data_IF_830998257962
#
_entry.id   IF_830998257962
#
_cell.length_a   1.000
_cell.length_b   1.000
_cell.length_c   1.000
_cell.angle_alpha   90.00
_cell.angle_beta   90.00
_cell.angle_gamma   90.00
#
_symmetry.space_group_name_H-M   'P 1'
#
loop_
_entity.id
_entity.type
_entity.pdbx_description
1 polymer ?
#
# COMPACT_ATOMS: atom_id res chain seq x y z
N UNK A 1 -13.74 13.15 13.66
CA UNK A 1 -14.32 11.99 12.39
C UNK A 1 -15.34 11.54 13.73
N UNK A 2 -16.46 11.02 13.60
CA UNK A 2 -17.07 10.34 14.26
C UNK A 2 -17.13 8.90 14.44
N UNK A 3 -17.22 8.01 15.40
CA UNK A 3 -17.11 6.95 16.00
C UNK A 3 -17.83 5.96 14.80
N UNK A 4 -19.23 6.50 14.51
CA UNK A 4 -19.79 5.49 12.98
C UNK A 4 -19.05 6.08 11.67
N UNK A 5 -18.12 6.81 11.31
CA UNK A 5 -17.59 6.77 9.89
C UNK A 5 -16.31 5.62 9.91
N UNK A 6 -15.87 5.93 11.45
CA UNK A 6 -14.55 4.68 11.51
C UNK A 6 -14.73 3.73 10.10
N UNK A 7 -15.93 3.04 10.49
CA UNK A 7 -15.84 1.52 9.47
C UNK A 7 -15.38 1.80 7.99
N UNK A 8 -16.37 3.05 7.92
CA UNK A 8 -16.46 3.33 6.42
C UNK A 8 -15.36 3.49 5.84
N UNK A 9 -14.13 4.69 6.75
CA UNK A 9 -12.79 4.63 5.92
C UNK A 9 -12.00 4.03 6.42
N UNK A 10 -11.57 3.24 7.41
CA UNK A 10 -11.39 1.88 7.32
C UNK A 10 -10.89 1.45 6.19
N UNK A 11 -12.60 0.84 6.09
CA UNK A 11 -12.57 0.07 4.65
C UNK A 11 -12.21 0.46 3.35
N UNK A 12 -12.27 1.62 3.47
CA UNK A 12 -11.99 2.74 1.65
C UNK A 12 -10.95 2.81 1.70
N UNK A 13 -9.87 2.89 2.99
CA UNK A 13 -8.60 3.02 2.73
C UNK A 13 -7.53 1.71 2.78
N UNK A 14 -8.53 -0.03 3.11
CA UNK A 14 -8.27 -0.78 2.71
C UNK A 14 -8.19 -0.99 1.53
N UNK A 15 -8.94 -0.65 0.78
CA UNK A 15 -9.52 -1.07 -0.66
C UNK A 15 -8.59 -0.31 -1.87
N UNK A 16 -8.19 1.27 -1.11
CA UNK A 16 -7.20 2.22 -1.82
C UNK A 16 -5.94 0.85 -1.94
N UNK A 17 -4.95 0.43 -0.65
CA UNK A 17 -4.24 -0.64 -0.57
C UNK A 17 -4.29 -1.69 -1.24
N UNK A 18 -5.43 -2.37 -1.45
CA UNK A 18 -5.70 -3.61 -2.59
C UNK A 18 -5.55 -3.35 -3.93
N UNK A 19 -6.34 -2.18 -3.87
CA UNK A 19 -6.44 -1.44 -5.90
C UNK A 19 -4.37 -1.17 -6.40
N UNK A 20 -4.03 -0.66 -5.11
CA UNK A 20 -2.13 -0.09 -5.46
C UNK A 20 -1.68 -1.49 -5.75
N UNK A 21 -1.75 -3.06 -4.64
CA UNK A 21 -1.49 -4.05 -5.31
C UNK A 21 -1.86 -4.70 -6.39
N UNK A 22 -3.32 -4.70 -6.70
CA UNK A 22 -3.09 -5.16 -8.12
C UNK A 22 -2.38 -4.83 -9.29
N UNK A 23 -2.41 -2.74 -9.27
CA UNK A 23 -1.60 -2.29 -9.99
C UNK A 23 -0.26 -2.51 -10.00
N UNK A 24 0.62 -2.64 -9.15
CA UNK A 24 1.89 -3.24 -8.95
C UNK A 24 2.13 -4.76 -9.42
N UNK A 25 0.96 -5.70 -8.75
CA UNK A 25 1.17 -6.85 -9.87
C UNK A 25 1.05 -7.05 -11.27
N UNK A 26 -0.06 -5.58 -11.81
CA UNK A 26 0.01 -5.92 -13.39
C UNK A 26 1.24 -5.18 -14.01
N UNK A 27 2.12 -4.37 -12.91
CA UNK A 27 3.37 -3.79 -13.78
C UNK A 27 4.34 -4.54 -13.67
N UNK A 28 4.16 -5.28 -12.60
CA UNK A 28 5.53 -6.69 -12.67
C UNK A 28 5.25 -7.46 -13.39
N UNK A 29 4.16 -7.85 -13.85
CA UNK A 29 3.60 -8.62 -15.15
C UNK A 29 4.43 -8.28 -16.41
N UNK A 30 4.45 -7.07 -16.30
CA UNK A 30 4.68 -6.37 -17.44
C UNK A 30 6.16 -5.79 -17.40
N UNK A 31 6.69 -5.73 -16.82
CA UNK A 31 8.53 -5.87 -16.39
C UNK A 31 8.72 -6.99 -16.67
N UNK A 32 8.46 -8.32 -16.22
CA UNK A 32 8.75 -9.26 -16.65
C UNK A 32 8.47 -9.72 -17.94
N UNK A 33 7.62 -9.45 -18.57
CA UNK A 33 7.60 -9.52 -20.03
C UNK A 33 8.54 -8.78 -20.78
N UNK A 34 9.09 -7.05 -20.93
CA UNK A 34 9.50 -6.82 -21.41
C UNK A 34 10.97 -7.86 -20.99
N UNK A 35 12.21 -8.04 -19.71
CA UNK A 35 12.50 -9.10 -19.36
C UNK A 35 13.08 -10.40 -20.34
N UNK A 36 11.67 -10.74 -20.68
CA UNK A 36 11.60 -12.39 -21.52
C UNK A 36 11.65 -12.11 -22.83
N UNK A 37 11.68 -10.70 -23.55
CA UNK A 37 11.65 -10.00 -24.72
C UNK A 37 13.00 -9.56 -24.69
N UNK A 38 14.04 -9.02 -23.99
CA UNK A 38 14.99 -9.05 -23.96
C UNK A 38 15.82 -10.26 -23.95
N UNK A 39 15.67 -10.93 -23.39
CA UNK A 39 16.41 -12.53 -23.02
C UNK A 39 16.39 -13.56 -24.37
N UNK A 40 14.64 -13.12 -25.06
CA UNK A 40 14.85 -13.85 -26.17
C UNK A 40 15.49 -13.59 -27.67
N UNK A 41 15.32 -11.81 -27.44
CA UNK A 41 16.60 -11.60 -28.65
C UNK A 41 17.89 -11.62 -28.23
N UNK A 42 18.80 -11.41 -26.87
CA UNK A 42 19.94 -12.09 -26.76
C UNK A 42 20.32 -13.30 -27.23
N UNK A 43 19.13 -14.69 -26.99
CA UNK A 43 19.40 -15.49 -26.84
C UNK A 43 20.03 -16.01 -28.69
N UNK A 44 18.89 -15.67 -29.28
CA UNK A 44 19.40 -15.76 -30.99
C UNK A 44 20.74 -14.64 -31.43
N UNK A 45 21.26 -14.08 -30.92
CA UNK A 45 22.09 -13.00 -31.31
C UNK A 45 23.27 -13.73 -30.91
N UNK A 46 23.79 -14.39 -32.33
CA UNK A 46 24.93 -15.43 -32.89
C UNK A 46 26.54 -15.00 -32.82
N UNK A 47 26.46 -13.25 -32.47
CA UNK A 47 27.79 -12.70 -32.12
C UNK A 47 28.28 -12.84 -30.99
N UNK A 48 27.54 -13.70 -29.73
CA UNK A 48 27.68 -13.21 -28.35
C UNK A 48 28.04 -14.66 -27.93
N UNK A 49 29.52 -14.07 -27.71
CA UNK A 49 30.23 -15.99 -27.45
C UNK A 49 30.02 -15.86 -25.89
N UNK A 50 30.03 -14.83 -24.97
CA UNK A 50 30.13 -15.20 -23.43
C UNK A 50 28.98 -14.67 -22.87
N UNK A 51 28.50 -15.65 -21.59
CA UNK A 51 27.48 -14.89 -20.61
C UNK A 51 27.60 -13.39 -20.26
N UNK A 52 28.99 -12.70 -20.58
CA UNK A 52 28.87 -11.55 -20.10
C UNK A 52 28.44 -10.42 -21.16
N UNK A 53 28.74 -10.88 -22.38
CA UNK A 53 28.37 -9.93 -23.39
C UNK A 53 27.16 -10.20 -23.71
N UNK A 54 25.90 -11.58 -23.53
CA UNK A 54 24.94 -11.51 -23.51
C UNK A 54 24.07 -11.06 -22.20
N UNK A 55 24.33 -10.52 -21.06
CA UNK A 55 24.14 -9.56 -20.21
C UNK A 55 24.53 -8.53 -20.86
N UNK A 56 25.63 -7.68 -21.23
CA UNK A 56 25.61 -6.30 -21.49
C UNK A 56 24.56 -6.30 -22.65
N UNK A 57 24.35 -6.94 -23.70
CA UNK A 57 23.59 -6.60 -24.61
C UNK A 57 21.55 -6.79 -24.28
N UNK A 58 21.81 -7.87 -22.97
CA UNK A 58 19.97 -7.24 -22.49
C UNK A 58 19.94 -5.68 -21.71
N UNK A 59 21.05 -5.51 -21.28
CA UNK A 59 21.27 -4.07 -20.67
C UNK A 59 20.94 -2.95 -21.53
N UNK A 60 21.77 -2.76 -22.74
CA UNK A 60 21.42 -2.17 -23.80
C UNK A 60 20.03 -2.23 -24.41
N UNK A 61 19.60 -3.52 -24.54
CA UNK A 61 18.26 -3.41 -25.25
C UNK A 61 17.03 -3.01 -24.38
N UNK A 62 17.27 -3.06 -22.98
CA UNK A 62 16.45 -2.98 -21.69
C UNK A 62 16.42 -1.10 -21.53
N UNK A 63 17.55 -0.39 -21.50
CA UNK A 63 18.20 0.59 -21.53
C UNK A 63 17.30 1.48 -22.38
N UNK A 64 17.34 1.31 -23.17
CA UNK A 64 16.95 2.07 -24.52
C UNK A 64 14.97 1.43 -24.94
N UNK A 65 14.27 0.65 -24.13
CA UNK A 65 13.18 0.09 -24.11
C UNK A 65 12.49 1.42 -23.64
N UNK A 66 11.25 2.08 -23.99
CA UNK A 66 11.27 3.61 -23.17
C UNK A 66 9.68 1.93 -22.77
N UNK A 67 8.67 1.23 -23.06
CA UNK A 67 7.90 0.31 -22.33
C UNK A 67 8.36 0.02 -20.82
N UNK A 68 9.47 -0.59 -20.78
CA UNK A 68 10.64 -0.92 -19.38
C UNK A 68 10.73 0.20 -18.76
N UNK A 69 11.22 1.09 -18.94
CA UNK A 69 11.38 2.90 -17.94
C UNK A 69 10.52 3.33 -17.81
N UNK A 70 9.08 2.84 -18.33
CA UNK A 70 7.92 3.66 -17.94
C UNK A 70 7.71 2.49 -16.67
N UNK A 71 7.63 1.64 -17.03
CA UNK A 71 7.42 0.45 -15.97
C UNK A 71 8.18 0.01 -14.64
N UNK A 72 9.21 0.88 -14.96
CA UNK A 72 10.55 0.56 -13.79
C UNK A 72 10.21 1.77 -13.05
N UNK A 73 9.79 2.86 -13.31
CA UNK A 73 9.19 4.44 -12.60
C UNK A 73 7.47 3.94 -12.40
N UNK A 74 6.95 3.49 -13.11
CA UNK A 74 5.51 3.26 -12.73
C UNK A 74 5.96 2.20 -11.38
N UNK A 75 6.64 1.31 -10.84
CA UNK A 75 6.52 0.56 -10.03
C UNK A 75 6.86 1.68 -8.58
N UNK A 76 8.22 2.26 -8.76
CA UNK A 76 9.08 2.82 -8.32
C UNK A 76 7.53 3.80 -7.30
N UNK A 77 6.70 4.71 -8.07
CA UNK A 77 5.80 5.25 -7.73
C UNK A 77 4.63 4.43 -7.58
N UNK A 78 3.94 3.60 -7.44
CA UNK A 78 3.33 2.76 -7.06
C UNK A 78 4.03 2.23 -5.85
N UNK A 79 5.05 2.16 -5.70
CA UNK A 79 5.19 1.38 -4.58
C UNK A 79 5.46 2.83 -3.48
N UNK A 80 6.06 3.67 -3.82
CA UNK A 80 5.19 4.91 -2.71
C UNK A 80 3.96 5.25 -2.08
N UNK A 81 3.24 5.24 -3.18
CA UNK A 81 2.10 5.15 -2.78
C UNK A 81 1.06 4.00 -2.34
N UNK A 82 1.76 2.98 -2.45
CA UNK A 82 1.26 2.20 -1.29
C UNK A 82 1.39 2.05 0.02
N UNK A 83 2.79 2.42 0.29
CA UNK A 83 3.33 2.83 1.65
C UNK A 83 2.80 4.10 2.25
N UNK A 84 2.54 4.97 1.49
CA UNK A 84 1.52 6.13 1.80
C UNK A 84 0.32 5.45 2.16
N UNK A 85 -0.57 4.83 1.22
CA UNK A 85 -1.63 3.93 1.52
C UNK A 85 -2.13 3.62 3.09
N UNK A 86 -0.85 2.45 2.89
CA UNK A 86 -1.14 1.63 4.24
C UNK A 86 -0.88 2.32 5.82
N UNK A 87 -0.34 3.93 5.79
CA UNK A 87 0.40 4.59 6.35
C UNK A 87 -1.47 5.40 7.08
N UNK A 88 -1.94 5.56 5.93
CA UNK A 88 -2.97 6.25 5.94
C UNK A 88 -4.08 5.01 6.72
N UNK A 89 -4.13 3.69 6.78
CA UNK A 89 -5.07 2.78 6.51
C UNK A 89 -4.75 2.96 8.49
N UNK A 90 -3.41 2.55 9.19
CA UNK A 90 -3.14 2.55 9.93
C UNK A 90 -3.10 3.46 10.71
N UNK A 91 -3.09 4.70 10.14
CA UNK A 91 -3.37 6.07 10.85
C UNK A 91 -5.23 6.22 11.42
N UNK A 92 -6.21 5.46 10.65
CA UNK A 92 -7.41 5.61 10.70
C UNK A 92 -7.84 4.46 11.58
N UNK A 93 -6.92 3.43 11.83
CA UNK A 93 -7.05 2.28 12.70
C UNK A 93 -6.84 2.86 13.82
N UNK A 94 -5.80 3.63 14.51
CA UNK A 94 -5.49 3.84 15.89
C UNK A 94 -6.31 4.90 16.17
N UNK A 95 -6.12 5.90 15.29
CA UNK A 95 -7.66 6.71 15.86
C UNK A 95 -8.67 6.73 16.15
N UNK A 96 -9.17 5.43 15.14
CA UNK A 96 -10.97 4.40 15.65
C UNK A 96 -10.23 3.92 17.07
N UNK A 97 -8.77 3.90 17.22
CA UNK A 97 -8.79 2.44 18.77
C UNK A 97 -8.60 4.12 19.81
N UNK A 98 -8.15 4.98 19.79
CA UNK A 98 -8.10 6.38 20.92
C UNK A 98 -9.20 6.68 21.13
N UNK A 99 -10.39 7.07 20.16
CA UNK A 99 -11.48 7.29 19.83
C UNK A 99 -12.65 6.32 20.67
N UNK A 100 -12.46 4.92 20.53
CA UNK A 100 -13.20 4.46 21.75
C UNK A 100 -12.77 4.38 22.78
N UNK A 101 -11.02 4.46 23.37
CA UNK A 101 -10.67 4.70 24.69
C UNK A 101 -11.48 5.86 25.05
N UNK A 102 -11.46 7.18 24.42
CA UNK A 102 -12.12 7.84 25.12
C UNK A 102 -13.47 8.31 25.22
N UNK A 103 -14.20 7.13 24.57
CA UNK A 103 -15.91 7.70 24.55
C UNK A 103 -15.90 6.68 25.86
N UNK A 104 -14.87 5.50 26.25
CA UNK A 104 -15.47 4.07 27.33
C UNK A 104 -14.96 5.33 28.59
N UNK A 105 -13.85 6.07 28.67
CA UNK A 105 -13.88 6.62 29.89
C UNK A 105 -14.87 7.88 30.27
N UNK A 106 -15.12 8.38 29.24
CA UNK A 106 -16.29 9.63 29.23
C UNK A 106 -17.87 8.80 29.52
N UNK A 107 -18.04 7.53 29.60
CA UNK A 107 -19.02 6.66 29.92
C UNK A 107 -18.87 6.53 31.41
N UNK A 108 -17.55 5.76 31.57
CA UNK A 108 -17.06 5.48 33.24
C UNK A 108 -16.93 6.60 33.58
N UNK A 109 -16.71 7.76 33.69
CA UNK A 109 -16.62 9.07 34.33
C UNK A 109 -18.55 9.52 34.64
N UNK A 110 -18.85 9.42 33.73
CA UNK A 110 -20.80 9.56 33.94
C UNK A 110 -21.54 8.68 34.60
N UNK A 111 -20.65 7.67 34.96
CA UNK A 111 -21.34 6.73 35.21
C UNK A 111 -20.88 7.13 37.19
N UNK A 112 -19.36 7.01 37.51
CA UNK A 112 -19.38 7.15 38.41
C UNK A 112 -19.67 8.60 39.31
N UNK A 113 -19.71 9.76 38.32
CA UNK A 113 -21.06 11.09 38.87
C UNK A 113 -22.23 10.93 38.98
N UNK A 114 -22.96 9.77 38.32
CA UNK A 114 -24.26 9.28 38.53
C UNK A 114 -24.18 8.40 40.05
N UNK A 115 -23.67 7.89 39.81
CA UNK A 115 -23.97 7.05 41.77
C UNK A 115 -23.71 8.01 42.82
N UNK A 116 -22.71 8.92 42.23
CA UNK A 116 -22.37 10.33 43.35
C UNK A 116 -23.85 10.91 43.41
N UNK A 117 -24.69 11.44 42.42
CA UNK A 117 -25.89 11.85 42.84
C UNK A 117 -26.82 11.25 43.33
N UNK A 118 -27.15 9.82 43.19
CA UNK A 118 -27.76 9.40 43.73
C UNK A 118 -27.85 9.09 45.62
N UNK A 119 -26.28 9.20 45.51
CA UNK A 119 -26.14 8.75 47.22
C UNK A 119 -26.43 10.56 47.54
N UNK A 120 -26.39 11.40 47.19
CA UNK A 120 -26.53 12.85 47.85
C UNK A 120 -28.09 13.07 47.16
N UNK A 121 -29.18 11.99 46.86
CA UNK A 121 -30.39 13.00 46.30
C UNK A 121 -31.36 11.67 47.41
N UNK A 122 -30.84 11.01 47.85
CA UNK A 122 -31.36 9.92 49.25
C UNK A 122 -33.09 9.30 48.54
N UNK A 123 -32.93 8.61 47.76
CA UNK A 123 -33.49 7.11 47.49
C UNK A 123 -33.08 6.05 48.58
#
# INVERSE_FOLDING_TARGET
MNLSQYPAAIAQAAQTVNELDAQLSAVQLNINRQEANADKKVAFESDLKNDSQRKARRFELLEVNLEYQHALNSLMRLTTQKANAIAQLEYLRNQFSVAKLETRLAIARQLAGSEMGDLLLGV
#
